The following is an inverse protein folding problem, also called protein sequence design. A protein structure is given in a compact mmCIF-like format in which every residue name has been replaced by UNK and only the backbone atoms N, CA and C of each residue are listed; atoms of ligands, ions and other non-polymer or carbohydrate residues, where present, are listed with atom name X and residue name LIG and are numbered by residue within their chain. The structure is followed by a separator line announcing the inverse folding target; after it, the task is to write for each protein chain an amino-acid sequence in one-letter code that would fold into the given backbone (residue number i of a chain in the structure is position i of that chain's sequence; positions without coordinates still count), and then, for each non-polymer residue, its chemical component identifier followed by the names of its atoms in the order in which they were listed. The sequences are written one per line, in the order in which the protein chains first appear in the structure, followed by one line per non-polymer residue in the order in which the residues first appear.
data_IF_069072574110
#
_entry.id   IF_069072574110
#
_cell.length_a   1.000
_cell.length_b   1.000
_cell.length_c   1.000
_cell.angle_alpha   90.00
_cell.angle_beta   90.00
_cell.angle_gamma   90.00
#
_symmetry.space_group_name_H-M   'P 1'
#
loop_
_entity.id
_entity.type
_entity.pdbx_description
1 polymer ?
#
# COMPACT_ATOMS: atom_id res chain seq x y z
N UNK A 1 -12.09 5.93 -9.99
CA UNK A 1 -11.02 7.28 -9.82
C UNK A 1 -9.82 6.80 -8.85
N UNK A 2 -8.33 6.72 -9.30
CA UNK A 2 -7.69 6.72 -7.92
C UNK A 2 -7.07 7.65 -7.94
N UNK A 3 -6.89 7.94 -6.38
CA UNK A 3 -5.99 8.77 -5.71
C UNK A 3 -4.22 8.21 -5.68
N UNK A 4 -3.55 8.76 -6.17
CA UNK A 4 -2.01 8.90 -6.05
C UNK A 4 -1.47 9.46 -4.89
N UNK A 5 -0.53 8.67 -3.66
CA UNK A 5 0.18 9.26 -2.84
C UNK A 5 1.76 8.75 -2.87
N UNK A 6 2.42 9.62 -2.67
CA UNK A 6 3.72 9.31 -2.21
C UNK A 6 4.44 8.99 -0.90
N UNK A 7 5.38 8.18 -0.93
CA UNK A 7 5.79 8.11 0.89
C UNK A 7 4.86 7.54 1.20
N UNK A 8 5.14 7.04 2.77
CA UNK A 8 3.71 6.47 4.15
C UNK A 8 2.97 7.31 4.37
N UNK A 9 1.79 6.51 4.24
CA UNK A 9 1.19 7.12 4.57
C UNK A 9 -0.21 6.23 5.08
N UNK A 10 -1.90 6.84 5.84
CA UNK A 10 -2.93 6.03 6.00
C UNK A 10 -4.01 6.60 5.51
N UNK A 11 -5.04 5.73 4.84
CA UNK A 11 -6.08 6.10 4.78
C UNK A 11 -7.22 5.21 4.48
N UNK A 12 -8.09 5.61 5.06
CA UNK A 12 -9.45 4.52 5.58
C UNK A 12 -10.73 4.72 4.67
N UNK A 13 -10.79 5.28 3.21
CA UNK A 13 -11.95 5.59 2.66
C UNK A 13 -12.07 4.15 1.91
N UNK A 14 -12.83 4.22 0.63
CA UNK A 14 -13.41 3.96 -0.10
C UNK A 14 -13.20 3.94 -1.75
N UNK A 15 -12.01 4.57 -1.78
CA UNK A 15 -11.38 5.52 -3.20
C UNK A 15 -10.29 4.25 -3.60
N UNK A 16 -10.04 3.85 -4.69
CA UNK A 16 -8.90 3.53 -5.19
C UNK A 16 -7.76 4.17 -4.76
N UNK A 17 -6.56 4.01 -4.39
CA UNK A 17 -5.48 4.10 -4.23
C UNK A 17 -4.07 3.68 -5.01
N UNK A 18 -3.10 4.17 -5.19
CA UNK A 18 -2.04 4.09 -6.14
C UNK A 18 -0.93 4.96 -5.17
N UNK A 19 -0.21 4.40 -4.15
CA UNK A 19 0.60 4.30 -3.06
C UNK A 19 2.03 3.91 -3.59
N UNK A 20 2.95 4.93 -3.88
CA UNK A 20 4.35 4.47 -3.60
C UNK A 20 5.21 4.88 -2.63
N UNK A 21 6.18 4.15 -1.75
CA UNK A 21 6.73 4.32 -0.92
C UNK A 21 7.67 5.01 -0.89
N UNK A 22 9.10 5.63 -1.79
CA UNK A 22 9.89 6.37 -2.29
C UNK A 22 11.35 5.56 -1.56
N UNK A 23 12.23 6.73 -1.52
CA UNK A 23 13.44 6.02 -1.06
C UNK A 23 13.66 6.28 0.56
N UNK A 24 13.20 4.95 1.50
CA UNK A 24 13.32 4.67 2.84
C UNK A 24 12.64 3.71 3.10
N UNK A 25 12.14 3.41 4.65
CA UNK A 25 11.02 2.33 4.92
C UNK A 25 9.64 3.02 5.08
N UNK A 26 8.70 2.44 4.38
CA UNK A 26 7.49 3.02 4.03
C UNK A 26 6.66 2.16 5.22
N UNK A 27 5.95 2.86 5.75
CA UNK A 27 4.00 2.52 5.98
C UNK A 27 3.06 3.17 5.07
N UNK A 28 2.59 2.19 4.49
CA UNK A 28 1.52 2.14 3.23
C UNK A 28 0.29 1.47 3.87
N UNK A 29 -0.75 2.48 4.44
CA UNK A 29 -2.04 1.58 4.92
C UNK A 29 -3.01 2.39 3.67
N UNK A 30 -3.97 1.17 3.15
CA UNK A 30 -5.56 1.64 2.48
C UNK A 30 -6.47 1.16 2.71
N UNK A 31 -7.33 1.00 2.27
CA UNK A 31 -8.99 1.53 2.58
C UNK A 31 -9.73 0.04 2.06
N UNK A 32 -11.19 0.39 1.88
CA UNK A 32 -11.66 -0.93 1.18
C UNK A 32 -11.87 -0.56 -0.11
N UNK A 33 -11.45 -0.82 -0.82
CA UNK A 33 -11.11 -0.12 -2.53
C UNK A 33 -10.47 -1.26 -2.95
N UNK A 34 -10.48 -1.03 -4.60
CA UNK A 34 -8.76 -2.09 -4.53
C UNK A 34 -7.43 -1.33 -5.69
N UNK A 35 -6.76 -1.52 -4.40
CA UNK A 35 -5.75 -0.71 -4.08
C UNK A 35 -4.42 -0.92 -4.71
N UNK A 36 -3.44 -0.44 -4.95
CA UNK A 36 -2.52 -0.47 -5.66
C UNK A 36 -1.28 0.00 -4.81
N UNK A 37 -0.31 -0.38 -3.94
CA UNK A 37 0.68 -0.43 -3.73
C UNK A 37 2.16 -0.73 -4.01
N UNK A 38 2.80 0.48 -3.61
CA UNK A 38 4.62 0.15 -4.40
C UNK A 38 5.35 -0.05 -2.99
N UNK A 39 6.33 -0.81 -2.32
CA UNK A 39 6.99 -0.44 -0.98
C UNK A 39 8.71 0.03 -1.98
N UNK A 40 8.59 -0.20 -3.17
CA UNK A 40 10.01 0.40 -3.61
C UNK A 40 11.27 -0.48 -3.36
N UNK A 41 12.11 -0.04 -1.76
CA UNK A 41 12.82 -0.94 -1.29
C UNK A 41 13.24 -0.48 -0.32
N UNK A 42 13.83 -1.19 0.64
CA UNK A 42 14.17 -1.08 2.30
C UNK A 42 12.56 -2.27 2.63
N UNK A 43 12.74 -2.21 4.32
CA UNK A 43 12.14 -2.99 4.47
C UNK A 43 10.69 -2.22 4.63
N UNK A 44 9.17 -2.58 4.05
CA UNK A 44 8.02 -1.78 4.13
C UNK A 44 6.93 -2.22 4.69
N UNK A 45 6.12 -1.89 5.42
CA UNK A 45 4.99 -2.08 5.80
C UNK A 45 3.89 -1.69 4.89
N UNK A 46 3.44 -2.44 4.13
CA UNK A 46 1.45 -2.44 2.97
C UNK A 46 0.58 -3.02 3.37
N UNK A 47 0.03 -1.98 3.70
CA UNK A 47 -1.81 -2.82 4.38
C UNK A 47 -2.52 -2.48 2.96
N UNK A 48 -3.17 -3.09 2.37
CA UNK A 48 -4.21 -3.37 1.16
C UNK A 48 -5.62 -2.65 1.82
N UNK A 49 -5.61 -3.23 2.57
CA UNK A 49 -6.88 -3.18 3.66
C UNK A 49 -8.20 -4.53 3.01
N UNK A 50 -9.16 -3.96 2.56
CA UNK A 50 -10.35 -4.87 2.19
C UNK A 50 -10.31 -4.46 0.86
N UNK A 51 -10.47 -5.65 -0.13
CA UNK A 51 -10.48 -5.54 -1.51
C UNK A 51 -9.26 -6.36 -2.02
N UNK A 52 -10.00 -6.33 -3.39
CA UNK A 52 -8.97 -7.19 -4.28
C UNK A 52 -7.53 -5.97 -4.77
N UNK A 53 -6.89 -6.34 -3.55
CA UNK A 53 -5.63 -5.07 -4.10
C UNK A 53 -4.25 -6.18 -4.72
N UNK A 54 -3.28 -4.71 -5.35
CA UNK A 54 -2.01 -5.01 -5.84
C UNK A 54 -1.09 -4.50 -4.97
N UNK A 55 -0.09 -5.47 -4.24
CA UNK A 55 0.43 -5.19 -3.24
C UNK A 55 1.98 -5.82 -3.53
N UNK A 56 3.01 -4.54 -3.79
CA UNK A 56 4.59 -4.76 -4.17
C UNK A 56 5.23 -4.47 -3.24
N UNK A 57 5.99 -5.38 -2.44
CA UNK A 57 6.62 -4.76 -1.51
C UNK A 57 8.16 -4.30 -1.92
N UNK A 58 8.73 -4.59 -3.33
CA UNK A 58 9.85 -4.09 -3.97
C UNK A 58 10.79 -4.89 -3.21
N UNK A 59 12.26 -4.71 -2.86
CA UNK A 59 13.20 -4.90 -2.59
C UNK A 59 13.66 -4.59 -0.89
N UNK A 60 13.55 -6.03 -0.45
CA UNK A 60 13.76 -6.36 1.10
C UNK A 60 13.18 -7.30 1.66
N UNK A 61 12.65 -6.62 3.08
CA UNK A 61 11.84 -7.44 3.80
C UNK A 61 10.55 -7.07 4.18
N UNK A 62 9.85 -7.01 3.35
CA UNK A 62 8.49 -6.42 3.31
C UNK A 62 7.67 -7.53 4.63
N UNK A 63 6.73 -6.39 5.07
CA UNK A 63 5.37 -7.09 5.29
C UNK A 63 3.85 -6.29 4.85
N UNK A 64 3.70 -7.41 4.45
CA UNK A 64 2.21 -7.24 3.47
C UNK A 64 0.88 -7.71 3.90
N UNK A 65 0.42 -6.92 4.23
CA UNK A 65 -1.07 -7.55 4.58
C UNK A 65 -2.56 -7.15 3.82
N UNK A 66 -2.96 -8.21 3.66
CA UNK A 66 -4.49 -7.88 2.97
C UNK A 66 -5.82 -8.67 3.80
N UNK A 67 -6.87 -7.86 3.93
CA UNK A 67 -7.58 -8.14 4.87
C UNK A 67 -9.10 -8.77 3.79
N UNK A 68 -8.65 -10.45 3.86
CA UNK A 68 -9.52 -11.15 3.05
C UNK A 68 -11.03 -11.18 3.63
N UNK A 69 -12.19 -10.35 3.02
CA UNK A 69 -13.29 -10.07 3.15
C UNK A 69 -14.22 -10.82 2.61
#
# INVERSE_FOLDING_TARGET
MAITINGSFTYDGSEDIIGIGGSGIDIQISGRSNDTLSGDGNNDGLNGGAGNDSLDGGAGSDRILEEIT
#
